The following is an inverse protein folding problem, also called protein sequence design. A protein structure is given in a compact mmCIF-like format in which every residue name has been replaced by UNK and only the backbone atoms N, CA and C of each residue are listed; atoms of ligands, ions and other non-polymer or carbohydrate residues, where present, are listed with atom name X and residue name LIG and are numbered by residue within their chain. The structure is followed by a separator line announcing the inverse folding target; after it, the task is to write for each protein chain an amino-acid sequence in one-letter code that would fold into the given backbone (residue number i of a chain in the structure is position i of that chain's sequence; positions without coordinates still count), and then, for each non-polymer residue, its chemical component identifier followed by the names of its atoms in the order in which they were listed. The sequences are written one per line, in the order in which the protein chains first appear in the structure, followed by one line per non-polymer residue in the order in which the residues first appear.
data_IF_827887557883
#
_entry.id   IF_827887557883
#
_cell.length_a   1.000
_cell.length_b   1.000
_cell.length_c   1.000
_cell.angle_alpha   90.00
_cell.angle_beta   90.00
_cell.angle_gamma   90.00
#
_symmetry.space_group_name_H-M   'P 1'
#
loop_
_entity.id
_entity.type
_entity.pdbx_description
1 polymer ?
#
# COMPACT_ATOMS: atom_id res chain seq x y z
N UNK A 1 4.29 -5.99 8.24
CA UNK A 1 5.17 -6.95 7.92
C UNK A 1 6.52 -6.96 8.83
N UNK A 2 7.18 -8.11 9.11
CA UNK A 2 7.82 -8.26 9.55
C UNK A 2 9.27 -7.50 9.31
N UNK A 3 10.41 -7.58 9.56
CA UNK A 3 11.42 -6.37 9.16
C UNK A 3 12.28 -7.58 8.47
N UNK A 4 12.34 -8.97 8.88
CA UNK A 4 13.09 -10.12 8.25
C UNK A 4 12.66 -10.08 6.47
N UNK A 5 10.66 -10.21 6.38
CA UNK A 5 10.20 -10.14 5.56
C UNK A 5 10.54 -9.31 4.37
N UNK A 6 10.59 -7.64 4.83
CA UNK A 6 10.88 -6.29 4.38
C UNK A 6 12.28 -6.36 3.86
N UNK A 7 13.19 -7.41 4.53
CA UNK A 7 14.51 -7.66 4.03
C UNK A 7 14.58 -8.18 2.93
N UNK A 8 14.06 -9.86 3.40
CA UNK A 8 13.85 -10.64 1.52
C UNK A 8 13.32 -10.03 0.20
N UNK A 9 12.32 -9.14 0.32
CA UNK A 9 11.61 -8.52 -0.44
C UNK A 9 12.73 -7.34 -1.46
N UNK A 10 13.60 -6.75 -0.48
CA UNK A 10 14.46 -5.77 -1.39
C UNK A 10 15.73 -6.77 -1.88
N UNK A 11 16.12 -7.79 -0.88
CA UNK A 11 17.42 -9.08 -1.38
C UNK A 11 16.89 -9.74 -2.95
N UNK A 12 14.89 -10.07 -2.99
CA UNK A 12 14.48 -10.55 -4.22
C UNK A 12 14.96 -9.37 -5.25
N UNK A 13 14.17 -8.54 -5.01
CA UNK A 13 14.24 -7.11 -6.13
C UNK A 13 15.86 -7.35 -6.59
N UNK A 14 17.10 -6.88 -5.79
CA UNK A 14 18.45 -6.91 -6.23
C UNK A 14 18.52 -8.39 -6.98
N UNK A 15 18.54 -9.53 -6.62
CA UNK A 15 18.81 -10.42 -7.49
C UNK A 15 18.05 -10.48 -8.57
N UNK A 16 16.59 -10.46 -8.65
CA UNK A 16 15.85 -10.29 -10.45
C UNK A 16 16.80 -9.12 -10.87
N UNK A 17 17.10 -8.10 -10.48
CA UNK A 17 17.42 -7.44 -11.26
C UNK A 17 18.87 -7.23 -11.51
N UNK A 18 19.67 -7.96 -11.21
CA UNK A 18 21.17 -8.36 -11.48
C UNK A 18 20.94 -9.55 -12.40
N UNK A 19 19.72 -10.68 -12.28
CA UNK A 19 19.51 -12.14 -13.43
C UNK A 19 19.01 -11.05 -14.42
N UNK A 20 18.23 -10.00 -14.50
CA UNK A 20 17.64 -9.16 -15.82
C UNK A 20 18.87 -8.43 -16.30
N UNK A 21 20.09 -8.16 -15.45
CA UNK A 21 20.84 -7.49 -16.25
C UNK A 21 21.98 -8.64 -17.04
N UNK A 22 22.02 -9.45 -16.17
CA UNK A 22 22.89 -11.39 -17.18
C UNK A 22 21.46 -11.70 -18.33
N UNK A 23 20.75 -11.74 -17.86
CA UNK A 23 19.84 -12.56 -19.49
C UNK A 23 19.75 -11.19 -20.66
N UNK A 24 20.78 -10.20 -20.47
CA UNK A 24 21.01 -9.21 -21.32
C UNK A 24 22.46 -9.58 -21.84
N UNK A 25 23.62 -10.14 -21.28
CA UNK A 25 24.58 -9.88 -21.67
C UNK A 25 25.20 -11.20 -22.21
N UNK A 26 24.18 -12.72 -22.51
CA UNK A 26 23.84 -13.71 -23.11
C UNK A 26 24.19 -13.09 -24.17
N UNK A 27 25.02 -14.07 -25.26
CA UNK A 27 24.85 -14.17 -26.33
C UNK A 27 24.38 -15.27 -27.38
N UNK A 28 23.72 -14.96 -28.17
CA UNK A 28 22.97 -15.32 -29.17
C UNK A 28 23.06 -16.53 -29.75
N UNK A 29 24.90 -16.94 -29.85
CA UNK A 29 24.71 -18.43 -30.28
C UNK A 29 24.78 -19.86 -29.15
N UNK A 30 25.05 -18.96 -27.65
CA UNK A 30 25.04 -19.94 -26.61
C UNK A 30 23.94 -20.48 -25.88
N UNK A 31 22.59 -20.41 -26.46
CA UNK A 31 21.32 -20.47 -25.61
C UNK A 31 20.40 -21.08 -26.41
N UNK A 32 19.40 -22.34 -26.13
CA UNK A 32 18.27 -23.00 -26.24
C UNK A 32 17.15 -22.04 -27.15
N UNK A 33 17.33 -21.12 -26.25
CA UNK A 33 16.51 -20.55 -26.59
C UNK A 33 16.77 -18.71 -27.23
N UNK A 34 15.55 -18.43 -28.02
CA UNK A 34 15.27 -17.40 -29.16
C UNK A 34 16.48 -16.17 -28.36
N UNK A 35 16.79 -15.39 -29.00
CA UNK A 35 17.78 -14.01 -28.25
C UNK A 35 16.31 -12.72 -27.87
N UNK A 36 15.40 -12.96 -28.76
CA UNK A 36 14.76 -11.70 -28.35
C UNK A 36 13.98 -12.31 -27.05
N UNK A 37 13.43 -13.59 -26.88
CA UNK A 37 12.60 -14.01 -25.41
C UNK A 37 13.51 -13.69 -24.51
N UNK A 38 14.65 -13.90 -24.16
CA UNK A 38 15.70 -13.49 -23.11
C UNK A 38 15.66 -12.01 -22.77
N UNK A 39 15.94 -11.01 -24.30
CA UNK A 39 16.09 -9.57 -23.71
C UNK A 39 14.37 -8.95 -23.32
N UNK A 40 13.34 -9.47 -23.78
CA UNK A 40 11.90 -9.43 -23.04
C UNK A 40 12.05 -9.70 -21.72
N UNK A 41 12.82 -10.47 -21.23
CA UNK A 41 12.25 -11.04 -19.77
C UNK A 41 13.65 -10.61 -19.42
N UNK A 42 14.50 -9.82 -19.56
CA UNK A 42 15.85 -9.23 -18.57
C UNK A 42 15.16 -8.17 -18.74
N UNK A 43 14.44 -7.36 -19.69
CA UNK A 43 13.77 -5.72 -19.52
C UNK A 43 12.43 -5.79 -18.53
N UNK A 44 11.87 -7.01 -18.84
CA UNK A 44 10.73 -6.86 -18.04
C UNK A 44 11.00 -7.14 -16.57
N UNK A 45 12.22 -7.72 -15.85
CA UNK A 45 13.16 -8.38 -14.49
C UNK A 45 13.56 -6.92 -14.46
N UNK A 46 14.12 -6.12 -14.87
CA UNK A 46 14.70 -4.80 -14.91
C UNK A 46 13.64 -3.53 -14.40
N UNK A 47 12.66 -3.70 -15.07
CA UNK A 47 11.72 -2.80 -14.60
C UNK A 47 10.74 -3.09 -13.64
N UNK A 48 10.54 -4.13 -13.53
CA UNK A 48 9.71 -4.59 -12.47
C UNK A 48 10.27 -4.63 -10.74
N UNK A 49 11.37 -5.30 -11.25
CA UNK A 49 12.08 -5.59 -9.79
C UNK A 49 13.21 -4.72 -9.15
N UNK A 50 14.01 -3.93 -10.66
CA UNK A 50 14.59 -3.24 -10.10
C UNK A 50 13.71 -1.77 -9.97
N UNK A 51 13.09 -1.34 -11.49
CA UNK A 51 12.28 -0.10 -11.08
C UNK A 51 11.12 -0.49 -10.00
N UNK A 52 10.60 -1.33 -10.04
CA UNK A 52 9.62 -1.35 -8.35
C UNK A 52 10.25 -1.39 -7.21
N UNK A 53 11.54 -1.63 -6.54
CA UNK A 53 12.39 -2.00 -5.71
C UNK A 53 13.08 -0.44 -5.41
N UNK A 54 13.33 -0.09 -6.21
CA UNK A 54 13.96 1.36 -6.29
C UNK A 54 12.89 2.72 -6.02
N UNK A 55 11.29 2.70 -6.49
CA UNK A 55 10.49 3.07 -6.08
C UNK A 55 9.93 3.11 -4.39
N UNK A 56 9.81 1.88 -4.18
CA UNK A 56 9.62 1.35 -2.80
C UNK A 56 10.55 1.86 -1.69
N UNK A 57 11.72 2.27 -2.00
CA UNK A 57 13.22 2.65 -1.34
C UNK A 57 12.80 3.95 -1.43
N UNK A 58 12.70 4.53 -2.47
CA UNK A 58 12.83 6.13 -2.86
C UNK A 58 11.07 6.56 -1.56
N UNK A 59 10.23 6.24 -1.59
CA UNK A 59 8.99 6.23 -1.11
C UNK A 59 8.99 6.27 0.63
N UNK A 60 9.60 5.35 1.11
CA UNK A 60 10.23 5.28 2.20
C UNK A 60 10.91 6.12 2.79
N UNK A 61 12.00 6.03 1.96
CA UNK A 61 13.11 7.74 2.06
C UNK A 61 12.54 8.82 2.53
N UNK A 62 11.95 9.28 1.64
CA UNK A 62 11.09 10.32 1.62
C UNK A 62 9.94 10.48 2.83
N UNK A 63 9.56 9.38 3.56
CA UNK A 63 8.53 9.25 4.39
C UNK A 63 9.45 9.45 6.15
N UNK A 64 10.66 8.95 5.94
CA UNK A 64 12.05 9.52 6.75
C UNK A 64 12.42 10.78 7.37
N UNK A 65 13.01 11.38 5.73
CA UNK A 65 13.10 12.69 5.54
C UNK A 65 12.05 13.51 6.10
N UNK A 66 10.88 13.62 5.76
CA UNK A 66 9.82 14.67 5.76
C UNK A 66 9.34 13.90 7.36
N UNK A 67 9.75 13.52 8.00
CA UNK A 67 8.97 12.77 9.18
C UNK A 67 7.84 12.12 9.03
N UNK A 68 7.47 12.32 8.26
CA UNK A 68 5.74 11.84 7.65
C UNK A 68 5.39 9.89 8.42
N UNK A 69 4.06 9.83 8.70
CA UNK A 69 3.89 8.61 9.44
C UNK A 69 2.84 7.97 8.41
N UNK A 70 3.05 6.90 7.92
CA UNK A 70 1.96 6.10 6.82
C UNK A 70 0.87 6.83 7.38
N UNK A 71 0.61 6.74 8.34
CA UNK A 71 -1.06 6.40 8.95
C UNK A 71 -0.85 8.44 10.08
N UNK A 72 -1.70 9.51 9.84
CA UNK A 72 -1.27 10.63 10.70
C UNK A 72 -2.83 11.43 11.09
N UNK A 73 -2.95 11.42 12.38
CA UNK A 73 -3.96 11.86 12.84
C UNK A 73 -3.85 13.62 12.68
N UNK A 74 -4.64 14.67 12.06
CA UNK A 74 -4.59 16.02 12.14
C UNK A 74 -5.55 16.45 12.62
N UNK A 75 -5.45 17.84 12.90
CA UNK A 75 -6.89 18.37 13.51
C UNK A 75 -8.08 18.22 13.04
N UNK A 76 -8.40 18.12 11.31
CA UNK A 76 -8.94 18.36 10.14
C UNK A 76 -9.86 16.74 10.43
N UNK A 77 -8.55 15.73 10.06
CA UNK A 77 -8.76 14.24 9.92
C UNK A 77 -7.68 13.19 9.63
N UNK A 78 -7.68 11.92 9.40
CA UNK A 78 -7.07 11.00 8.96
C UNK A 78 -6.15 11.23 7.83
N UNK A 79 -4.74 11.41 7.86
CA UNK A 79 -4.17 11.08 6.46
C UNK A 79 -3.93 9.57 6.20
N UNK A 80 -3.75 9.37 5.47
CA UNK A 80 -3.42 7.88 4.96
C UNK A 80 -2.59 7.72 3.99
N UNK A 81 -1.27 7.54 3.74
CA UNK A 81 -0.45 7.69 2.64
C UNK A 81 -0.80 7.59 1.41
N UNK A 82 -1.36 8.24 0.26
CA UNK A 82 -1.42 8.04 -0.48
C UNK A 82 -3.06 8.02 -0.89
N UNK A 83 -3.78 8.49 -0.05
CA UNK A 83 -5.36 9.03 -0.05
C UNK A 83 -5.47 10.28 0.34
N UNK A 84 -6.47 11.17 -0.35
CA UNK A 84 -6.55 12.19 0.63
C UNK A 84 -6.96 12.13 1.95
N UNK A 85 -7.04 13.22 2.92
CA UNK A 85 -7.49 13.61 4.14
C UNK A 85 -8.76 13.30 4.27
N UNK A 86 -9.40 12.29 5.21
CA UNK A 86 -10.27 11.85 5.20
C UNK A 86 -10.88 12.21 6.43
N UNK A 87 -11.73 13.77 6.49
CA UNK A 87 -12.38 14.22 7.60
C UNK A 87 -13.14 13.89 8.77
N UNK A 88 -12.99 14.19 10.05
CA UNK A 88 -13.20 13.35 11.18
C UNK A 88 -14.98 13.25 11.03
N UNK A 89 -15.62 14.83 10.24
CA UNK A 89 -16.95 14.75 10.27
C UNK A 89 -17.51 13.75 9.44
N UNK A 90 -16.93 13.05 8.23
CA UNK A 90 -17.53 12.51 7.39
C UNK A 90 -17.58 10.74 8.20
N UNK A 91 -16.57 10.27 9.55
CA UNK A 91 -16.24 9.19 9.87
C UNK A 91 -17.35 8.89 10.51
N UNK A 92 -17.90 7.90 11.06
CA UNK A 92 -18.77 7.76 12.25
C UNK A 92 -18.53 6.64 12.90
N UNK A 93 -17.52 5.85 12.38
CA UNK A 93 -16.67 5.09 14.02
C UNK A 93 -15.25 4.34 12.92
N UNK A 94 -14.64 3.42 13.48
CA UNK A 94 -13.54 2.56 13.49
C UNK A 94 -14.00 1.10 13.60
N UNK A 95 -13.93 0.24 13.14
CA UNK A 95 -14.00 -1.36 13.20
C UNK A 95 -12.55 -2.56 12.95
N UNK A 96 -12.22 -2.94 13.50
CA UNK A 96 -11.14 -4.18 13.55
C UNK A 96 -11.74 -4.99 12.60
N UNK A 97 -10.99 -5.61 11.45
CA UNK A 97 -11.80 -7.32 10.62
C UNK A 97 -10.43 -7.79 10.61
N UNK A 98 -10.74 -9.38 10.34
CA UNK A 98 -9.73 -10.24 9.69
C UNK A 98 -10.02 -10.05 8.37
N UNK A 99 -9.60 -9.84 7.02
CA UNK A 99 -9.44 -10.42 5.94
C UNK A 99 -8.51 -10.78 5.04
N UNK A 100 -8.40 -12.01 4.77
CA UNK A 100 -7.41 -12.61 3.63
C UNK A 100 -6.07 -12.79 4.74
N UNK A 101 -6.32 -12.97 6.13
CA UNK A 101 -5.43 -13.66 6.84
C UNK A 101 -4.52 -12.38 6.99
N UNK A 102 -4.65 -11.09 7.35
CA UNK A 102 -4.69 -9.27 7.49
C UNK A 102 -5.48 -8.92 8.46
N UNK A 103 -5.61 -8.26 9.69
CA UNK A 103 -5.96 -7.57 10.09
C UNK A 103 -6.30 -6.13 9.95
N UNK A 104 -7.78 -5.48 9.20
CA UNK A 104 -7.47 -4.27 8.80
C UNK A 104 -8.29 -3.42 9.72
N UNK A 105 -8.04 -2.07 9.64
CA UNK A 105 -8.49 -0.88 10.30
C UNK A 105 -9.70 -0.44 9.69
N UNK A 106 -11.06 -0.34 9.46
CA UNK A 106 -12.13 -0.11 8.45
C UNK A 106 -12.18 1.36 9.01
N UNK A 107 -12.52 2.35 8.34
CA UNK A 107 -13.23 3.89 8.19
C UNK A 107 -14.92 3.52 8.09
N UNK A 108 -15.62 3.46 8.88
CA UNK A 108 -16.51 3.39 8.40
C UNK A 108 -17.38 5.02 8.36
N UNK A 109 -17.72 5.28 6.98
CA UNK A 109 -18.43 6.44 6.95
C UNK A 109 -19.65 6.90 6.93
N UNK A 110 -19.95 7.95 7.24
CA UNK A 110 -21.79 8.58 7.29
C UNK A 110 -22.35 8.43 6.07
N UNK A 111 -21.81 8.44 4.92
CA UNK A 111 -22.23 7.70 3.42
C UNK A 111 -21.13 7.66 2.06
N UNK A 112 -20.90 6.53 2.13
CA UNK A 112 -19.90 5.86 1.66
C UNK A 112 -20.01 5.83 -0.02
N UNK A 113 -21.37 5.86 0.09
CA UNK A 113 -21.89 5.80 -1.34
C UNK A 113 -21.77 7.26 -2.23
N UNK A 114 -22.07 8.30 -1.78
CA UNK A 114 -21.84 10.06 -2.04
C UNK A 114 -20.50 10.54 -2.12
N UNK A 115 -19.34 9.43 -1.28
CA UNK A 115 -17.62 9.89 -1.10
C UNK A 115 -17.36 9.05 -2.86
N UNK A 116 -17.74 7.86 -3.13
CA UNK A 116 -17.71 7.06 -3.98
C UNK A 116 -18.00 7.98 -5.40
N UNK A 117 -19.23 8.22 -5.22
CA UNK A 117 -19.88 8.91 -6.47
C UNK A 117 -19.08 10.44 -6.66
N UNK A 118 -18.59 11.19 -6.19
CA UNK A 118 -17.75 12.46 -5.90
C UNK A 118 -16.16 12.12 -6.22
N UNK A 119 -16.02 10.85 -6.70
CA UNK A 119 -14.39 10.51 -6.51
C UNK A 119 -14.36 10.44 -7.93
N UNK A 120 -13.23 11.49 -8.55
CA UNK A 120 -13.18 12.06 -10.12
C UNK A 120 -11.67 10.44 -10.37
N UNK A 121 -11.30 9.60 -10.15
CA UNK A 121 -10.98 8.95 -10.94
C UNK A 121 -11.16 7.34 -10.48
N UNK A 122 -11.42 7.19 -11.88
CA UNK A 122 -12.61 5.82 -12.48
C UNK A 122 -11.47 4.42 -11.32
N UNK A 123 -10.41 4.71 -11.42
CA UNK A 123 -10.12 3.54 -10.48
C UNK A 123 -10.00 3.58 -8.95
N UNK A 124 -9.80 4.66 -8.73
CA UNK A 124 -10.08 4.19 -7.05
C UNK A 124 -11.81 4.77 -6.72
N UNK A 125 -12.69 5.05 -7.55
CA UNK A 125 -14.36 4.55 -7.36
C UNK A 125 -14.51 2.97 -7.76
N UNK A 126 -13.88 2.42 -8.47
CA UNK A 126 -13.95 1.34 -8.56
C UNK A 126 -13.59 0.35 -7.37
N UNK A 127 -12.36 0.79 -7.32
CA UNK A 127 -11.46 0.11 -5.59
C UNK A 127 -12.06 0.33 -4.67
N UNK A 128 -12.71 1.76 -4.03
CA UNK A 128 -14.00 1.97 -3.15
C UNK A 128 -14.70 0.79 -3.15
N UNK A 129 -15.88 0.90 -4.55
CA UNK A 129 -16.78 -0.18 -4.40
C UNK A 129 -17.13 -1.70 -4.73
N UNK A 130 -15.65 -1.90 -4.86
CA UNK A 130 -15.20 -3.32 -4.19
C UNK A 130 -14.74 -3.49 -2.81
N UNK A 131 -14.43 -2.63 -1.98
CA UNK A 131 -13.98 -2.53 -0.56
C UNK A 131 -15.46 -2.32 -0.12
N UNK A 132 -16.12 -2.00 -0.63
CA UNK A 132 -17.35 -1.42 0.49
C UNK A 132 -18.18 -3.18 0.34
N UNK A 133 -18.10 -3.55 -1.03
CA UNK A 133 -18.49 -5.06 -0.93
C UNK A 133 -18.31 -5.82 -0.16
N UNK A 134 -16.94 -5.83 0.01
CA UNK A 134 -16.21 -7.09 0.51
C UNK A 134 -15.81 -6.76 1.68
N UNK A 135 -15.48 -5.58 2.24
CA UNK A 135 -14.92 -5.09 3.69
C UNK A 135 -15.65 -4.62 4.32
N UNK A 136 -17.04 -3.76 3.71
CA UNK A 136 -18.11 -2.81 4.23
C UNK A 136 -17.44 -1.76 4.67
N UNK A 137 -16.70 -0.87 3.70
CA UNK A 137 -15.90 0.29 4.48
C UNK A 137 -15.30 0.61 2.51
N UNK A 138 -15.03 1.57 2.47
CA UNK A 138 -14.74 2.10 1.29
C UNK A 138 -13.26 2.55 1.86
N UNK A 139 -12.30 2.79 3.05
CA UNK A 139 -11.42 3.26 3.27
C UNK A 139 -10.98 2.24 4.20
N UNK A 140 -9.92 1.76 4.06
CA UNK A 140 -9.14 0.93 5.58
C UNK A 140 -8.04 1.11 5.52
N UNK A 141 -7.03 0.57 6.48
CA UNK A 141 -5.75 0.40 6.02
C UNK A 141 -5.33 -0.83 7.15
N UNK A 142 -3.97 -1.44 6.98
CA UNK A 142 -3.62 -2.67 8.22
C UNK A 142 -2.98 -1.84 9.11
N UNK A 143 -3.54 -2.96 10.04
CA UNK A 143 -3.54 -2.58 11.68
C UNK A 143 -2.24 -2.55 11.92
N UNK A 144 -0.89 -3.14 10.82
CA UNK A 144 0.50 -2.87 11.83
C UNK A 144 1.02 -2.02 11.34
N UNK A 145 0.23 -0.82 10.81
CA UNK A 145 0.92 0.67 10.31
C UNK A 145 0.89 1.60 11.31
N UNK A 146 0.29 1.16 12.47
CA UNK A 146 0.00 1.84 13.54
C UNK A 146 1.39 0.86 15.20
N UNK A 147 1.60 1.61 15.79
CA UNK A 147 2.45 1.41 16.90
C UNK A 147 1.78 0.58 17.64
N UNK A 148 1.94 -0.40 18.27
CA UNK A 148 1.59 -1.61 18.94
C UNK A 148 0.62 -2.66 18.62
N UNK A 149 -0.25 -3.20 19.43
CA UNK A 149 -1.01 -4.34 18.80
C UNK A 149 -2.32 -3.79 18.32
N UNK A 150 -2.94 -4.72 17.37
CA UNK A 150 -4.08 -4.01 15.92
C UNK A 150 -5.12 -3.65 17.50
N UNK A 151 -5.82 -4.55 18.06
CA UNK A 151 -6.46 -3.57 19.20
C UNK A 151 -6.24 -2.12 20.33
N UNK A 152 -5.05 -2.10 20.34
CA UNK A 152 -4.50 -0.86 21.04
C UNK A 152 -4.58 0.17 19.81
N UNK A 153 -4.04 -0.27 18.43
CA UNK A 153 -4.85 0.87 17.26
C UNK A 153 -5.66 1.24 16.63
N UNK A 154 -6.75 0.13 17.26
CA UNK A 154 -8.20 0.78 16.85
C UNK A 154 -8.72 1.85 18.15
N UNK A 155 -8.15 1.28 19.53
CA UNK A 155 -8.60 2.24 20.84
C UNK A 155 -8.28 3.64 20.29
N UNK A 156 -6.99 3.56 19.70
CA UNK A 156 -6.62 5.14 19.35
C UNK A 156 -7.37 5.79 18.34
N UNK A 157 -7.49 5.01 17.45
CA UNK A 157 -8.56 5.38 16.23
C UNK A 157 -10.01 6.03 16.79
N UNK A 158 -10.59 4.89 18.05
CA UNK A 158 -11.84 5.57 18.20
C UNK A 158 -11.67 6.42 19.34
N UNK A 159 -10.28 7.33 20.00
CA UNK A 159 -10.09 7.50 21.04
C UNK A 159 -9.95 9.22 20.30
N UNK A 160 -9.36 9.07 19.27
CA UNK A 160 -9.23 10.18 18.49
C UNK A 160 -10.30 10.60 17.54
N UNK A 161 -11.08 10.08 17.23
CA UNK A 161 -12.42 10.34 17.26
C UNK A 161 -13.35 11.08 18.12
N UNK A 162 -13.13 10.41 19.23
CA UNK A 162 -14.15 11.01 20.09
C UNK A 162 -13.49 12.39 20.40
N UNK A 163 -11.98 12.79 20.92
CA UNK A 163 -11.36 13.95 21.03
C UNK A 163 -12.13 14.99 19.99
N UNK A 164 -12.36 14.79 18.61
CA UNK A 164 -12.72 15.82 17.51
C UNK A 164 -14.23 15.56 16.66
N UNK A 165 -14.80 14.69 17.87
CA UNK A 165 -16.53 14.88 17.68
C UNK A 165 -17.20 15.50 19.05
#
# INVERSE_FOLDING_TARGET
MNQTKKILVYLGCIAFTILGVWLLTIDDTTTMYSPWKLRVAGILSIIFFGGGGLFMAYKKIKLLINHKKEIEFTDRGLSICGAEEILWEEITDFSLIRFKGNRLITIQMKDPEKVIANESSWIKRKTMGYNLKTINAIYSFPAYMMDGRAEEALSLCKQKLKKHK
#
